data_IF_089606422067
#
_entry.id   IF_089606422067
#
_cell.length_a   1.000
_cell.length_b   1.000
_cell.length_c   1.000
_cell.angle_alpha   90.00
_cell.angle_beta   90.00
_cell.angle_gamma   90.00
#
_symmetry.space_group_name_H-M   'P 1'
#
loop_
_entity.id
_entity.type
_entity.pdbx_description
1 polymer ?
#
# COMPACT_ATOMS: atom_id res chain seq x y z
N UNK A 1 29.38 59.42 -52.02
CA UNK A 1 29.66 59.59 -53.70
C UNK A 1 30.55 59.08 -53.60
N UNK A 2 30.96 58.15 -54.47
CA UNK A 2 32.52 57.37 -55.44
C UNK A 2 33.74 56.84 -54.35
N UNK A 3 33.81 55.72 -54.24
CA UNK A 3 34.66 55.03 -54.64
C UNK A 3 36.58 55.36 -54.43
N UNK A 4 37.52 54.46 -53.93
CA UNK A 4 38.78 53.85 -53.98
C UNK A 4 39.48 54.76 -54.11
N UNK A 5 40.54 54.31 -52.89
CA UNK A 5 42.08 53.54 -53.29
C UNK A 5 43.33 54.38 -51.83
N UNK A 6 43.39 53.08 -51.74
CA UNK A 6 45.65 53.21 -51.32
C UNK A 6 45.42 53.93 -49.90
N UNK A 7 46.59 53.22 -48.77
CA UNK A 7 47.81 52.64 -49.21
C UNK A 7 47.86 51.91 -47.92
N UNK A 8 48.76 50.73 -47.95
CA UNK A 8 49.24 50.04 -46.80
C UNK A 8 49.99 50.72 -45.98
N UNK A 9 50.36 49.69 -44.79
CA UNK A 9 51.36 49.43 -43.67
C UNK A 9 50.99 49.38 -42.66
N UNK A 10 51.49 47.71 -42.63
CA UNK A 10 51.17 47.58 -40.52
C UNK A 10 51.17 45.87 -40.67
N UNK A 11 52.14 45.25 -41.00
CA UNK A 11 52.66 43.40 -40.29
C UNK A 11 52.99 44.04 -38.83
N UNK A 12 52.11 43.12 -38.68
CA UNK A 12 52.71 42.44 -37.08
C UNK A 12 51.75 41.01 -36.89
N UNK A 13 52.64 39.75 -37.00
CA UNK A 13 52.44 38.59 -37.33
C UNK A 13 52.21 38.05 -35.63
N UNK A 14 50.90 37.90 -34.87
CA UNK A 14 50.62 37.14 -34.10
C UNK A 14 50.02 35.88 -34.34
N UNK A 15 50.31 34.22 -34.20
CA UNK A 15 49.38 33.15 -34.33
C UNK A 15 48.37 33.23 -33.94
N UNK A 16 47.56 32.57 -34.71
CA UNK A 16 46.35 31.83 -34.07
C UNK A 16 46.92 30.58 -33.83
N UNK A 17 46.15 30.65 -31.95
CA UNK A 17 45.81 29.38 -31.57
C UNK A 17 44.79 28.35 -31.36
N UNK A 18 44.76 27.11 -32.67
CA UNK A 18 43.70 26.33 -33.16
C UNK A 18 43.18 26.10 -31.37
N UNK A 19 42.50 26.66 -30.85
CA UNK A 19 41.43 25.99 -29.73
C UNK A 19 40.68 24.83 -30.56
N UNK A 20 41.06 23.74 -30.14
CA UNK A 20 40.65 22.39 -30.03
C UNK A 20 39.39 22.24 -29.22
N UNK A 21 38.56 21.79 -29.17
CA UNK A 21 37.13 21.89 -28.81
C UNK A 21 37.23 21.01 -27.57
N UNK A 22 37.42 20.46 -26.78
CA UNK A 22 37.76 19.33 -25.70
C UNK A 22 36.24 18.73 -25.47
N UNK A 23 36.32 17.86 -25.76
CA UNK A 23 35.06 17.23 -25.62
C UNK A 23 34.47 16.83 -24.16
N UNK A 24 33.32 17.83 -23.97
CA UNK A 24 32.76 17.77 -22.74
C UNK A 24 32.00 16.79 -22.23
N UNK A 25 33.38 15.70 -21.50
CA UNK A 25 32.65 14.23 -21.00
C UNK A 25 31.00 14.83 -20.17
N UNK A 26 29.90 14.31 -20.63
CA UNK A 26 28.98 14.28 -20.23
C UNK A 26 29.47 13.25 -18.73
N UNK A 27 29.26 13.64 -17.41
CA UNK A 27 29.46 12.65 -16.53
C UNK A 27 28.41 11.63 -16.93
N UNK A 28 28.79 10.21 -17.31
CA UNK A 28 27.73 9.33 -17.47
C UNK A 28 27.20 9.19 -15.98
N UNK A 29 26.02 9.73 -16.21
CA UNK A 29 25.08 9.27 -14.68
C UNK A 29 25.13 7.70 -14.39
N UNK A 30 26.15 7.53 -13.06
CA UNK A 30 26.68 5.85 -12.88
C UNK A 30 24.91 5.36 -13.02
N UNK A 31 25.08 3.78 -13.76
CA UNK A 31 23.66 3.10 -14.16
C UNK A 31 22.90 3.08 -12.56
N UNK A 32 22.11 3.07 -11.97
CA UNK A 32 21.87 2.96 -11.51
C UNK A 32 21.85 1.81 -10.59
N UNK A 33 22.95 1.92 -9.28
CA UNK A 33 22.82 0.81 -8.88
C UNK A 33 22.14 -0.70 -8.28
N UNK A 34 22.29 -1.40 -9.05
CA UNK A 34 21.23 -2.48 -8.87
C UNK A 34 20.24 -2.44 -7.47
N UNK A 35 19.39 -2.15 -7.61
CA UNK A 35 18.26 -2.14 -6.36
C UNK A 35 18.37 -3.59 -5.34
N UNK A 36 19.22 -3.67 -4.36
CA UNK A 36 19.46 -5.03 -3.19
C UNK A 36 18.37 -4.90 -2.52
N UNK A 37 17.51 -6.41 -3.32
CA UNK A 37 16.91 -6.89 -2.56
C UNK A 37 16.96 -8.20 -2.32
N UNK A 38 18.30 -8.64 -1.95
CA UNK A 38 19.05 -9.71 -1.32
C UNK A 38 19.73 -9.66 -0.12
N UNK A 39 19.94 -8.68 0.50
CA UNK A 39 20.68 -8.41 1.35
C UNK A 39 18.89 -8.37 2.58
N UNK A 40 19.15 -8.36 4.05
CA UNK A 40 18.31 -8.16 4.72
C UNK A 40 17.63 -6.72 4.84
N UNK A 41 18.67 -6.19 5.25
CA UNK A 41 18.50 -4.64 4.79
C UNK A 41 17.80 -3.79 3.87
N UNK A 42 18.17 -4.63 2.75
CA UNK A 42 18.04 -3.85 1.00
C UNK A 42 16.26 -4.30 1.15
N UNK A 43 15.74 -5.94 1.45
CA UNK A 43 14.66 -6.48 1.14
C UNK A 43 13.67 -5.16 2.39
N UNK A 44 14.11 -4.79 3.85
CA UNK A 44 13.20 -4.25 4.41
C UNK A 44 12.98 -2.91 4.00
N UNK A 45 14.29 -1.95 3.46
CA UNK A 45 13.93 -0.79 2.62
C UNK A 45 12.65 -0.79 1.52
N UNK A 46 12.30 -1.89 1.04
CA UNK A 46 12.29 -2.53 -0.43
C UNK A 46 10.93 -2.60 0.05
N UNK A 47 10.88 -2.87 0.90
CA UNK A 47 9.03 -3.27 1.62
C UNK A 47 8.61 -2.31 1.95
N UNK A 48 9.41 -1.76 3.40
CA UNK A 48 8.82 -0.47 4.33
C UNK A 48 8.14 1.02 2.79
N UNK A 49 9.02 0.85 2.09
CA UNK A 49 8.94 2.03 1.34
C UNK A 49 7.94 1.72 0.06
N UNK A 50 7.27 0.19 -0.67
CA UNK A 50 6.56 -0.22 -1.13
C UNK A 50 5.40 0.12 -0.12
N UNK A 51 5.14 -0.62 0.83
CA UNK A 51 3.90 -0.88 1.74
C UNK A 51 3.57 0.26 2.75
N UNK A 52 4.48 1.56 2.89
CA UNK A 52 4.75 2.36 3.85
C UNK A 52 5.46 3.23 3.43
N UNK A 53 6.02 4.07 4.74
CA UNK A 53 7.40 4.87 4.35
C UNK A 53 8.43 4.61 5.12
N UNK A 54 9.72 5.35 4.94
CA UNK A 54 11.12 5.43 6.12
C UNK A 54 10.89 6.56 6.82
N UNK A 55 9.94 7.42 6.61
CA UNK A 55 9.77 9.12 7.05
C UNK A 55 8.69 8.77 8.06
N UNK A 56 8.01 9.86 8.44
CA UNK A 56 7.02 9.62 9.42
C UNK A 56 5.70 10.21 9.30
N UNK A 57 5.84 10.70 7.73
CA UNK A 57 4.33 11.64 7.81
C UNK A 57 3.27 10.74 6.80
N UNK A 58 2.30 11.27 7.26
CA UNK A 58 1.08 10.33 7.45
C UNK A 58 1.09 10.12 5.55
N UNK A 59 1.13 8.37 6.07
CA UNK A 59 0.51 7.89 4.61
C UNK A 59 -0.99 7.23 3.85
N UNK A 60 -1.36 7.30 3.23
CA UNK A 60 -2.88 7.10 2.94
C UNK A 60 -2.76 5.43 1.76
N UNK A 61 -3.37 4.43 2.30
CA UNK A 61 -3.76 3.44 0.92
C UNK A 61 -4.94 3.32 0.67
N UNK A 62 -4.98 2.58 -0.18
CA UNK A 62 -6.85 2.18 -0.34
C UNK A 62 -6.52 0.41 -0.99
N UNK A 63 -7.51 -0.03 -1.15
CA UNK A 63 -8.05 -1.47 -1.84
C UNK A 63 -9.37 -1.03 -1.98
N UNK A 64 -9.75 -1.37 -3.52
CA UNK A 64 -11.41 -1.81 -4.01
C UNK A 64 -11.55 -3.41 -4.40
N UNK A 65 -12.27 -3.96 -3.46
CA UNK A 65 -12.22 -5.51 -4.29
C UNK A 65 -13.69 -5.52 -4.04
N UNK A 66 -14.02 -6.82 -4.97
CA UNK A 66 -15.55 -7.56 -5.09
C UNK A 66 -15.41 -8.93 -4.32
N UNK A 67 -16.40 -9.30 -3.32
CA UNK A 67 -16.59 -10.18 -2.33
C UNK A 67 -17.64 -11.27 -3.52
N UNK A 68 -17.13 -12.84 -3.08
CA UNK A 68 -17.58 -14.03 -3.75
C UNK A 68 -18.02 -15.04 -2.76
N UNK A 69 -19.08 -15.43 -2.61
CA UNK A 69 -19.40 -16.84 -1.67
C UNK A 69 -18.87 -17.77 -2.74
N UNK A 70 -18.48 -18.64 -1.82
CA UNK A 70 -17.17 -19.96 -2.80
C UNK A 70 -18.14 -21.18 -1.91
N UNK A 71 -18.91 -21.79 -2.81
CA UNK A 71 -19.46 -22.89 -2.52
C UNK A 71 -19.00 -23.99 -3.60
N UNK A 72 -18.49 -25.25 -3.52
CA UNK A 72 -18.07 -26.17 -4.12
C UNK A 72 -16.90 -25.28 -5.30
N UNK A 73 -16.96 -25.17 -6.38
CA UNK A 73 -16.72 -24.67 -7.68
C UNK A 73 -16.90 -23.42 -7.89
N UNK A 74 -17.63 -22.95 -7.32
CA UNK A 74 -18.77 -21.86 -7.79
C UNK A 74 -18.27 -20.56 -6.86
N UNK A 75 -17.84 -19.28 -7.82
CA UNK A 75 -17.70 -18.31 -7.11
C UNK A 75 -19.29 -17.34 -7.39
N UNK A 76 -20.03 -17.40 -6.19
CA UNK A 76 -21.58 -16.09 -6.66
C UNK A 76 -21.20 -14.94 -6.18
N UNK A 77 -21.32 -13.79 -6.58
CA UNK A 77 -20.74 -12.75 -6.57
C UNK A 77 -21.63 -12.09 -5.47
N UNK A 78 -21.47 -10.98 -4.32
CA UNK A 78 -22.32 -10.45 -3.22
C UNK A 78 -22.26 -9.60 -3.17
N UNK A 79 -21.23 -8.70 -2.68
CA UNK A 79 -21.01 -6.94 -2.45
C UNK A 79 -19.55 -7.01 -3.23
N UNK A 80 -19.82 -5.75 -2.86
CA UNK A 80 -18.32 -4.69 -3.14
C UNK A 80 -17.58 -4.79 -1.64
N UNK A 81 -16.17 -4.09 -1.68
CA UNK A 81 -15.51 -3.72 -0.26
C UNK A 81 -14.63 -2.26 -1.26
N UNK A 82 -14.70 -1.04 -0.43
CA UNK A 82 -13.71 0.04 -0.40
C UNK A 82 -13.14 0.15 0.48
N UNK A 83 -11.64 0.16 0.84
CA UNK A 83 -11.28 0.54 2.14
C UNK A 83 -10.44 1.73 2.01
N UNK A 84 -9.59 2.34 3.21
CA UNK A 84 -9.08 2.56 2.78
C UNK A 84 -8.11 3.04 4.26
N UNK A 85 -6.82 3.31 3.94
CA UNK A 85 -5.66 2.56 5.32
C UNK A 85 -4.76 3.53 5.37
N UNK A 86 -4.97 4.47 7.07
CA UNK A 86 -3.98 5.59 6.98
C UNK A 86 -3.20 4.74 7.62
N UNK A 87 -1.83 5.76 7.42
CA UNK A 87 -0.51 4.85 8.31
C UNK A 87 0.13 6.17 8.69
N UNK A 88 1.15 5.82 9.99
CA UNK A 88 2.57 7.02 9.81
C UNK A 88 3.65 5.12 10.75
N UNK A 89 4.65 5.62 10.02
CA UNK A 89 5.63 4.69 10.22
C UNK A 89 7.18 5.28 10.86
N UNK A 90 7.85 4.66 11.55
CA UNK A 90 8.90 5.39 12.32
C UNK A 90 10.22 4.13 12.33
N UNK A 91 11.11 4.45 12.29
CA UNK A 91 12.06 3.89 12.87
C UNK A 91 12.64 3.95 14.09
N UNK A 92 13.03 2.36 14.24
CA UNK A 92 13.12 2.22 16.02
C UNK A 92 14.84 2.38 16.59
N UNK A 93 15.38 2.56 17.38
CA UNK A 93 17.04 2.15 17.76
C UNK A 93 17.82 0.90 17.46
N UNK A 94 16.99 0.31 17.37
CA UNK A 94 17.20 -1.30 16.93
C UNK A 94 17.34 -1.87 15.05
N UNK A 95 16.56 -0.89 14.73
CA UNK A 95 16.32 -0.85 13.00
C UNK A 95 15.33 -1.29 12.86
N UNK A 96 14.70 -1.79 13.91
CA UNK A 96 13.18 -2.24 13.33
C UNK A 96 12.09 -1.15 12.78
N UNK A 97 10.77 -1.31 12.93
CA UNK A 97 10.19 0.01 12.23
C UNK A 97 8.75 -0.39 12.80
N UNK A 98 7.94 1.35 13.87
CA UNK A 98 6.98 1.07 14.48
C UNK A 98 5.82 1.57 12.92
N UNK A 99 4.93 1.07 12.93
CA UNK A 99 3.73 1.11 12.34
C UNK A 99 2.68 1.31 12.94
N UNK A 100 1.77 2.63 12.92
CA UNK A 100 0.55 2.77 13.56
C UNK A 100 -0.29 2.73 12.30
N UNK A 101 -1.45 2.30 11.94
CA UNK A 101 -2.95 2.42 11.24
C UNK A 101 -3.76 2.21 11.80
N UNK A 102 -4.82 2.90 10.81
CA UNK A 102 -5.97 2.83 11.00
C UNK A 102 -6.77 2.62 9.43
N UNK A 103 -7.76 1.72 9.88
CA UNK A 103 -8.36 1.50 8.71
C UNK A 103 -10.25 1.84 8.25
N UNK A 104 -10.62 2.11 7.39
CA UNK A 104 -12.13 2.08 7.21
C UNK A 104 -12.54 1.78 5.98
N UNK A 105 -13.40 0.87 6.23
CA UNK A 105 -14.09 -0.08 5.40
C UNK A 105 -15.32 -0.01 5.11
N UNK A 106 -16.07 0.07 3.61
CA UNK A 106 -17.34 0.10 2.95
C UNK A 106 -17.68 -0.84 2.55
N UNK A 107 -18.78 -1.79 2.58
CA UNK A 107 -19.55 -2.90 1.86
C UNK A 107 -20.35 -2.02 1.22
N UNK A 108 -20.49 -2.53 -0.23
CA UNK A 108 -20.83 -1.43 -1.24
C UNK A 108 -21.63 -2.67 -2.17
N UNK A 109 -22.97 -1.86 -2.83
CA UNK A 109 -23.77 -2.65 -3.16
C UNK A 109 -22.81 -3.01 -4.74
N UNK A 110 -22.80 -3.86 -5.37
CA UNK A 110 -22.07 -4.51 -6.46
C UNK A 110 -22.86 -3.79 -8.07
N UNK A 111 -23.67 -3.08 -7.87
CA UNK A 111 -23.94 -2.77 -9.30
C UNK A 111 -23.98 -1.35 -9.06
N UNK A 112 -24.76 -0.51 -8.09
CA UNK A 112 -24.30 0.81 -7.81
C UNK A 112 -23.02 1.33 -7.00
N UNK A 113 -22.55 0.28 -6.54
CA UNK A 113 -21.53 1.16 -6.15
C UNK A 113 -21.50 1.56 -4.63
N UNK A 114 -22.87 2.06 -4.13
CA UNK A 114 -22.94 2.65 -2.80
C UNK A 114 -23.32 1.35 -1.60
N UNK A 115 -22.39 2.69 -0.21
CA UNK A 115 -22.47 1.96 0.84
C UNK A 115 -23.92 1.25 1.20
N UNK A 116 -23.33 0.13 1.59
CA UNK A 116 -24.99 -0.59 2.33
C UNK A 116 -25.00 -0.37 3.54
N UNK A 117 -26.31 -0.51 3.87
CA UNK A 117 -26.98 -0.61 5.84
C UNK A 117 -26.87 -2.18 5.92
N UNK A 118 -28.27 -2.60 4.65
CA UNK A 118 -28.62 -3.99 4.69
C UNK A 118 -27.93 -5.44 3.54
N UNK A 119 -28.12 -6.21 3.39
CA UNK A 119 -27.04 -7.14 2.54
C UNK A 119 -28.54 -7.79 2.05
N UNK A 120 -29.71 -8.03 1.19
CA UNK A 120 -29.77 -9.58 1.16
C UNK A 120 -29.08 -10.84 0.75
N UNK A 121 -28.71 -11.47 1.71
CA UNK A 121 -28.14 -12.50 1.41
C UNK A 121 -28.83 -13.83 0.49
N UNK A 122 -28.10 -13.72 -0.92
CA UNK A 122 -29.02 -15.11 -1.76
C UNK A 122 -28.71 -16.74 -1.27
N UNK A 123 -27.74 -17.10 -0.24
CA UNK A 123 -28.02 -18.24 0.56
C UNK A 123 -28.85 -18.52 1.37
N UNK A 124 -29.51 -17.23 2.08
CA UNK A 124 -30.40 -17.57 2.89
C UNK A 124 -31.72 -17.11 3.26
N UNK A 125 -31.37 -15.66 1.90
CA UNK A 125 -32.78 -15.28 2.08
C UNK A 125 -33.28 -14.01 3.15
N UNK A 126 -31.99 -14.03 3.63
CA UNK A 126 -32.16 -12.82 5.02
C UNK A 126 -31.89 -11.75 4.68
N UNK A 127 -32.18 -10.68 5.36
CA UNK A 127 -31.43 -9.14 5.18
C UNK A 127 -30.32 -9.14 6.40
N UNK A 128 -29.57 -9.17 6.25
CA UNK A 128 -28.27 -8.98 7.02
C UNK A 128 -27.83 -7.50 7.25
N UNK A 129 -27.76 -7.18 8.12
CA UNK A 129 -26.96 -5.70 8.97
C UNK A 129 -25.54 -5.55 8.65
N UNK A 130 -25.25 -4.86 7.99
CA UNK A 130 -23.82 -4.43 7.84
C UNK A 130 -23.04 -4.18 9.22
N UNK A 131 -22.24 -4.34 9.38
CA UNK A 131 -21.40 -3.58 10.74
C UNK A 131 -20.77 -2.15 10.26
N UNK A 132 -20.93 -1.10 10.86
CA UNK A 132 -21.01 -0.23 10.45
C UNK A 132 -19.04 -0.05 11.24
N UNK A 133 -18.33 0.84 11.30
CA UNK A 133 -17.36 1.05 12.43
C UNK A 133 -15.68 0.89 11.79
N UNK A 134 -15.49 0.75 11.19
CA UNK A 134 -13.66 0.51 10.36
C UNK A 134 -13.52 -0.70 11.84
N UNK A 135 -11.76 -0.42 11.89
CA UNK A 135 -11.27 -1.07 13.16
C UNK A 135 -10.61 0.48 14.16
N UNK A 136 -10.50 -0.01 14.97
CA UNK A 136 -9.67 0.64 15.78
C UNK A 136 -8.22 0.67 15.70
N UNK A 137 -7.52 1.72 15.86
CA UNK A 137 -6.33 2.43 15.19
C UNK A 137 -5.56 1.11 15.76
N UNK A 138 -4.76 0.70 15.31
CA UNK A 138 -3.22 -0.76 15.96
C UNK A 138 -2.13 -0.05 15.93
N UNK A 139 -1.04 -0.50 16.35
CA UNK A 139 0.44 -0.52 16.44
C UNK A 139 0.72 -1.63 16.29
N UNK A 140 1.98 -1.97 15.20
CA UNK A 140 2.70 -3.12 15.11
C UNK A 140 4.12 -2.90 14.77
N UNK A 141 4.86 -3.40 14.56
CA UNK A 141 6.17 -3.39 14.57
C UNK A 141 7.03 -4.91 13.79
N UNK A 142 7.65 -4.26 12.74
CA UNK A 142 8.34 -4.80 11.25
C UNK A 142 9.71 -5.09 12.04
N UNK A 143 10.52 -6.12 12.32
CA UNK A 143 11.99 -6.54 12.36
C UNK A 143 12.70 -5.87 11.38
N UNK A 144 14.17 -6.20 11.37
CA UNK A 144 14.96 -6.14 10.08
C UNK A 144 14.59 -6.82 9.29
N UNK A 145 14.44 -8.30 9.39
CA UNK A 145 13.91 -10.01 8.78
C UNK A 145 12.56 -9.78 8.25
N UNK A 146 11.78 -8.56 8.60
CA UNK A 146 10.75 -8.47 8.00
C UNK A 146 9.68 -8.90 8.81
N UNK A 147 9.79 -9.55 10.07
CA UNK A 147 9.04 -10.51 11.23
C UNK A 147 7.89 -9.12 12.02
N UNK A 148 6.65 -9.29 11.41
CA UNK A 148 5.57 -8.71 11.96
C UNK A 148 5.24 -8.87 13.77
N UNK A 149 5.40 -8.11 14.48
CA UNK A 149 4.69 -8.25 15.81
C UNK A 149 3.52 -7.36 16.09
N UNK A 150 2.69 -7.88 17.02
CA UNK A 150 1.81 -6.93 17.97
C UNK A 150 1.95 -6.84 18.96
N UNK A 151 1.84 -5.46 19.44
CA UNK A 151 2.40 -4.48 20.98
C UNK A 151 1.78 -5.41 21.94
N UNK A 152 0.66 -6.26 22.36
CA UNK A 152 0.10 -7.07 23.21
C UNK A 152 -0.25 -8.49 22.33
N UNK A 153 0.23 -9.31 22.64
CA UNK A 153 -0.57 -10.67 22.57
C UNK A 153 -2.22 -10.17 22.99
N UNK A 154 -2.91 -11.16 22.21
CA UNK A 154 -4.43 -11.27 21.76
C UNK A 154 -4.50 -13.06 22.27
N UNK A 155 -5.05 -12.90 23.42
CA UNK A 155 -5.78 -14.61 23.48
C UNK A 155 -6.56 -15.16 22.97
N UNK A 156 -6.42 -16.39 22.17
CA UNK A 156 -7.24 -16.57 21.67
C UNK A 156 -7.18 -16.50 19.47
N UNK A 157 -6.22 -15.12 19.44
CA UNK A 157 -5.63 -14.94 18.36
C UNK A 157 -4.11 -15.68 17.32
N UNK A 158 -4.15 -16.15 16.77
CA UNK A 158 -3.28 -16.63 15.79
C UNK A 158 -2.99 -15.91 14.59
N UNK A 159 -1.17 -15.20 14.34
CA UNK A 159 -1.29 -14.86 13.15
C UNK A 159 0.00 -15.31 12.66
N UNK A 160 0.05 -15.21 11.29
CA UNK A 160 0.90 -15.60 10.22
C UNK A 160 1.14 -14.62 9.43
N UNK A 161 2.41 -14.14 9.57
CA UNK A 161 2.91 -12.98 8.46
C UNK A 161 4.04 -13.40 8.09
N UNK A 162 4.33 -13.32 6.46
CA UNK A 162 5.11 -13.38 5.41
C UNK A 162 5.21 -12.79 4.29
N UNK A 163 6.53 -12.01 4.10
CA UNK A 163 6.85 -11.43 3.12
C UNK A 163 7.61 -12.33 2.20
N UNK A 164 7.32 -12.31 0.95
CA UNK A 164 7.88 -13.53 -0.34
C UNK A 164 8.90 -13.09 0.05
N UNK A 165 10.20 -13.55 -1.01
CA UNK A 165 11.17 -12.81 -1.90
C UNK A 165 11.42 -11.71 -2.99
N UNK A 166 11.59 -10.85 -2.88
CA UNK A 166 11.38 -9.77 -4.09
C UNK A 166 11.63 -10.18 -5.41
N UNK A 167 10.59 -9.70 -5.79
CA UNK A 167 10.73 -10.37 -7.33
C UNK A 167 10.98 -9.00 -8.66
N UNK A 168 12.55 -9.41 -8.72
CA UNK A 168 12.58 -8.14 -10.04
C UNK A 168 12.54 -8.49 -11.34
N UNK A 169 12.42 -7.86 -12.30
CA UNK A 169 12.63 -8.10 -13.67
C UNK A 169 12.64 -7.12 -14.75
N UNK A 170 13.92 -6.58 -14.81
CA UNK A 170 14.34 -5.22 -15.38
C UNK A 170 13.87 -3.86 -14.03
N UNK A 171 13.04 -3.34 -14.78
CA UNK A 171 12.76 -1.61 -13.85
C UNK A 171 11.79 -2.80 -13.11
N UNK A 172 10.80 -3.24 -13.24
CA UNK A 172 9.61 -3.95 -12.23
C UNK A 172 9.75 -4.31 -10.78
N UNK A 173 9.50 -4.06 -10.24
CA UNK A 173 9.67 -4.75 -8.56
C UNK A 173 8.49 -5.14 -7.86
N UNK A 174 8.35 -6.37 -7.38
CA UNK A 174 7.29 -6.94 -7.04
C UNK A 174 7.90 -7.36 -5.59
N UNK A 175 6.62 -7.55 -4.82
CA UNK A 175 6.76 -7.31 -2.96
C UNK A 175 5.12 -8.17 -2.45
N UNK A 176 5.49 -9.53 -2.83
CA UNK A 176 3.94 -10.35 -1.97
C UNK A 176 4.32 -9.99 -0.50
N UNK A 177 3.06 -9.43 0.47
CA UNK A 177 2.70 -9.60 1.88
C UNK A 177 1.85 -10.62 1.85
N UNK A 178 1.98 -11.71 2.85
CA UNK A 178 0.63 -12.44 2.97
C UNK A 178 0.43 -12.45 4.88
N UNK A 179 -1.09 -12.67 5.34
CA UNK A 179 -1.12 -12.18 6.53
C UNK A 179 -2.13 -13.84 6.65
N UNK A 180 -1.97 -14.32 7.57
CA UNK A 180 -3.22 -15.38 7.86
C UNK A 180 -3.53 -15.49 9.34
N UNK A 181 -4.46 -15.74 9.75
CA UNK A 181 -5.14 -15.45 10.89
C UNK A 181 -6.07 -16.57 11.11
N UNK A 182 -6.56 -16.83 12.77
CA UNK A 182 -7.55 -17.61 13.07
C UNK A 182 -7.90 -16.75 14.11
N UNK A 183 -9.24 -16.53 14.57
CA UNK A 183 -9.23 -16.25 15.94
C UNK A 183 -10.21 -16.96 16.43
N UNK A 184 -10.20 -17.14 18.05
CA UNK A 184 -11.52 -17.74 18.55
C UNK A 184 -11.71 -16.89 19.74
N UNK A 185 -13.19 -16.88 19.81
CA UNK A 185 -13.43 -16.34 20.79
C UNK A 185 -15.02 -17.31 21.72
N UNK A 186 -14.92 -16.61 22.93
CA UNK A 186 -16.04 -17.52 23.87
C UNK A 186 -17.10 -18.22 23.34
N UNK A 187 -17.53 -19.19 22.58
CA UNK A 187 -18.71 -19.75 22.65
C UNK A 187 -18.44 -19.69 20.88
N UNK A 188 -17.40 -19.59 20.00
CA UNK A 188 -17.19 -19.66 18.94
C UNK A 188 -17.17 -21.16 18.71
N UNK A 189 -17.91 -22.23 17.42
CA UNK A 189 -17.81 -23.29 17.63
C UNK A 189 -16.47 -23.55 16.59
N UNK A 190 -15.93 -22.70 15.65
CA UNK A 190 -14.63 -22.82 14.97
C UNK A 190 -14.01 -21.12 15.05
N UNK A 191 -13.08 -21.41 14.96
CA UNK A 191 -12.10 -20.16 14.21
C UNK A 191 -12.88 -19.30 13.70
N UNK A 192 -12.65 -18.06 13.56
CA UNK A 192 -12.97 -17.32 12.34
C UNK A 192 -11.39 -17.08 11.83
N UNK A 193 -11.10 -17.17 10.21
CA UNK A 193 -10.17 -17.41 9.95
C UNK A 193 -10.10 -16.14 8.49
N UNK A 194 -9.03 -15.57 8.26
CA UNK A 194 -8.59 -14.47 7.37
C UNK A 194 -7.34 -14.90 6.65
N UNK A 195 -7.29 -14.84 5.74
CA UNK A 195 -5.83 -14.97 4.73
C UNK A 195 -5.98 -13.98 3.79
N UNK A 196 -5.19 -13.61 3.62
CA UNK A 196 -4.73 -12.62 2.39
C UNK A 196 -3.54 -12.69 1.36
N UNK A 197 -3.69 -12.04 0.15
CA UNK A 197 -2.14 -12.34 -0.37
C UNK A 197 -2.55 -10.64 -1.23
N UNK A 198 -1.25 -9.61 -0.70
CA UNK A 198 -1.21 -8.69 -1.85
C UNK A 198 0.08 -8.39 -2.27
N UNK A 199 -0.27 -8.29 -3.32
CA UNK A 199 0.57 -8.14 -4.69
C UNK A 199 1.21 -6.17 -4.51
N UNK A 200 2.05 -5.79 -4.12
CA UNK A 200 2.77 -4.48 -4.86
C UNK A 200 3.69 -4.52 -5.51
N UNK A 201 3.62 -3.71 -6.40
CA UNK A 201 4.06 -3.45 -8.07
C UNK A 201 4.59 -1.66 -7.84
N UNK A 202 5.91 -2.02 -7.96
CA UNK A 202 6.84 -0.70 -8.26
C UNK A 202 7.56 -0.54 -9.19
N UNK A 203 8.20 0.62 -9.50
CA UNK A 203 9.75 0.87 -10.46
C UNK A 203 10.94 0.99 -9.72
N UNK A 204 12.26 0.18 -9.96
CA UNK A 204 13.11 -0.25 -9.37
C UNK A 204 13.59 1.67 -9.23
N UNK A 205 13.40 2.23 -10.68
CA UNK A 205 13.94 3.68 -10.69
C UNK A 205 13.38 4.52 -9.76
N UNK A 206 12.44 4.39 -9.23
CA UNK A 206 11.43 5.27 -8.23
C UNK A 206 11.80 4.83 -6.78
N UNK A 207 12.19 3.74 -6.58
CA UNK A 207 12.80 3.26 -5.36
C UNK A 207 14.52 3.42 -4.75
N UNK A 208 15.09 4.13 -5.85
CA UNK A 208 16.28 3.91 -6.06
C UNK A 208 16.77 5.63 -6.41
N UNK A 209 16.05 6.55 -6.52
CA UNK A 209 15.57 8.12 -6.42
C UNK A 209 16.15 8.68 -5.59
N UNK A 210 16.87 9.10 -5.44
CA UNK A 210 17.74 10.00 -4.06
C UNK A 210 17.07 10.69 -3.61
N UNK A 211 17.50 10.47 -2.16
CA UNK A 211 16.28 10.94 -1.28
C UNK A 211 14.88 10.09 -1.01
N UNK A 212 14.69 8.78 -1.56
CA UNK A 212 13.52 8.97 -1.83
C UNK A 212 12.98 7.97 -0.58
N UNK A 213 11.62 8.33 -0.06
CA UNK A 213 11.90 7.22 1.34
C UNK A 213 10.33 6.62 1.30
N UNK A 214 9.95 6.75 0.18
CA UNK A 214 8.16 5.72 0.00
C UNK A 214 8.04 5.95 -1.72
N UNK A 215 7.33 5.18 -2.43
CA UNK A 215 7.02 4.84 -4.02
C UNK A 215 5.76 4.56 -3.62
N UNK A 216 5.08 5.45 -4.61
CA UNK A 216 3.40 4.71 -4.67
C UNK A 216 3.75 3.24 -5.33
N UNK A 217 3.07 2.28 -4.91
CA UNK A 217 2.76 0.92 -5.45
C UNK A 217 1.45 0.75 -5.81
N UNK A 218 1.16 -0.13 -7.00
CA UNK A 218 0.00 -0.62 -7.47
C UNK A 218 -0.27 -1.89 -7.01
N UNK A 219 -1.75 -2.13 -6.10
CA UNK A 219 -1.93 -3.34 -5.64
C UNK A 219 -2.78 -4.41 -6.03
N UNK A 220 -2.34 -5.84 -6.25
CA UNK A 220 -2.99 -6.39 -6.73
C UNK A 220 -3.35 -7.10 -5.33
N UNK A 221 -4.90 -7.96 -4.74
CA UNK A 221 -5.45 -7.94 -3.71
C UNK A 221 -5.98 -9.26 -3.75
N UNK A 222 -5.98 -10.12 -3.37
CA UNK A 222 -6.94 -11.57 -2.49
C UNK A 222 -6.99 -11.62 -1.49
N UNK A 223 -8.11 -12.14 -0.91
CA UNK A 223 -7.94 -12.86 0.17
C UNK A 223 -8.79 -14.14 0.40
N UNK A 224 -9.06 -14.83 1.37
CA UNK A 224 -9.87 -16.18 1.36
C UNK A 224 -10.43 -16.16 3.23
N UNK A 225 -11.61 -15.52 3.66
CA UNK A 225 -11.93 -15.52 4.65
C UNK A 225 -13.44 -16.27 5.08
N UNK A 226 -13.56 -16.93 6.23
CA UNK A 226 -13.99 -17.36 6.85
C UNK A 226 -16.15 -16.48 6.48
N UNK A 227 -17.21 -17.10 6.51
CA UNK A 227 -17.84 -16.75 6.46
C UNK A 227 -18.27 -15.42 7.36
N UNK A 228 -18.58 -14.40 7.01
CA UNK A 228 -18.95 -12.76 8.05
C UNK A 228 -19.86 -13.40 9.05
N UNK A 229 -19.60 -13.45 10.49
CA UNK A 229 -20.89 -12.94 11.57
C UNK A 229 -21.62 -12.58 10.86
N UNK A 230 -21.86 -11.59 10.17
CA UNK A 230 -23.53 -10.97 10.03
C UNK A 230 -24.00 -10.80 9.20
N UNK A 231 -23.32 -12.30 7.85
CA UNK A 231 -23.94 -12.56 6.89
C UNK A 231 -25.09 -14.15 7.90
N UNK A 232 -24.88 -13.80 8.86
CA UNK A 232 -26.05 -15.47 9.33
C UNK A 232 -26.06 -16.75 8.37
N UNK A 233 -24.88 -17.10 7.91
CA UNK A 233 -24.59 -18.29 7.27
C UNK A 233 -24.65 -19.16 8.15
N UNK A 234 -24.22 -19.41 9.61
CA UNK A 234 -24.51 -20.71 10.16
C UNK A 234 -24.02 -21.59 9.94
N UNK A 235 -23.80 -23.30 9.58
CA UNK A 235 -23.23 -24.11 8.81
C UNK A 235 -23.06 -23.91 7.67
N UNK A 236 -24.05 -23.92 6.92
CA UNK A 236 -23.45 -23.56 5.68
C UNK A 236 -22.17 -23.57 5.32
N UNK A 237 -22.39 -24.64 4.01
CA UNK A 237 -20.63 -24.76 3.49
C UNK A 237 -20.19 -23.47 2.66
N UNK A 238 -18.76 -23.45 2.74
CA UNK A 238 -17.91 -22.50 1.86
C UNK A 238 -17.71 -21.67 2.86
N UNK A 239 -17.29 -20.65 1.94
CA UNK A 239 -16.36 -19.22 2.61
C UNK A 239 -16.59 -18.32 1.75
N UNK A 240 -16.23 -16.86 2.25
CA UNK A 240 -15.48 -15.98 1.16
C UNK A 240 -14.45 -15.55 0.45
N UNK A 241 -14.34 -15.01 -1.14
CA UNK A 241 -13.44 -14.80 -1.60
C UNK A 241 -13.30 -13.21 -1.87
N UNK A 242 -12.49 -12.47 -2.06
CA UNK A 242 -12.14 -11.64 -2.48
C UNK A 242 -11.06 -11.47 -3.88
N UNK A 243 -11.43 -10.68 -4.36
CA UNK A 243 -10.48 -9.78 -5.33
C UNK A 243 -10.45 -8.79 -5.54
N UNK A 244 -9.22 -8.27 -6.20
CA UNK A 244 -9.39 -6.40 -6.23
C UNK A 244 -7.99 -5.70 -6.20
N UNK A 245 -8.31 -4.64 -6.38
CA UNK A 245 -7.25 -3.57 -6.67
C UNK A 245 -6.81 -2.61 -5.67
N UNK A 246 -5.73 -1.75 -5.86
CA UNK A 246 -5.82 -0.87 -4.48
C UNK A 246 -4.03 -0.36 -5.00
N UNK A 247 -3.85 0.73 -4.24
CA UNK A 247 -2.77 1.50 -4.03
C UNK A 247 -1.66 1.58 -2.61
N UNK A 248 -0.70 1.49 -2.45
CA UNK A 248 -0.31 2.40 -1.45
C UNK A 248 0.55 3.37 -1.80
N UNK A 249 0.68 4.34 -0.84
CA UNK A 249 1.54 5.41 -1.14
C UNK A 249 0.61 6.57 -2.22
N UNK A 250 -0.92 5.95 -1.81
CA UNK A 250 -2.00 6.69 -2.79
C UNK A 250 -2.19 8.35 -2.31
N UNK A 251 -1.80 8.81 -3.81
CA UNK A 251 -2.55 10.58 -3.87
C UNK A 251 -3.91 10.19 -3.39
N UNK A 252 -5.04 11.88 -2.95
CA UNK A 252 -5.95 12.34 -2.55
C UNK A 252 -7.12 11.95 -3.63
N UNK A 253 -6.31 12.09 -5.12
CA UNK A 253 -7.06 11.91 -6.43
C UNK A 253 -7.54 10.66 -6.97
N UNK A 254 -6.24 9.88 -6.40
CA UNK A 254 -6.52 8.47 -6.61
C UNK A 254 -7.70 7.63 -5.68
N UNK A 255 -8.41 7.80 -4.93
CA UNK A 255 -9.08 7.51 -3.97
C UNK A 255 -10.64 7.09 -4.60
N UNK A 256 -10.95 5.76 -4.03
CA UNK A 256 -12.39 5.08 -4.95
C UNK A 256 -13.57 6.14 -4.50
N UNK A 257 -13.77 6.90 -5.41
CA UNK A 257 -15.35 7.50 -5.37
C UNK A 257 -16.05 7.45 -4.77
N UNK A 258 -16.56 5.68 -4.60
CA UNK A 258 -17.29 5.05 -3.63
C UNK A 258 -17.26 5.26 -1.90
N UNK A 259 -15.32 5.54 -1.72
CA UNK A 259 -15.44 5.13 -0.71
C UNK A 259 -15.59 6.72 -0.11
N UNK A 260 -14.88 7.48 -1.12
CA UNK A 260 -15.15 8.87 -0.48
C UNK A 260 -16.21 9.49 -0.42
N UNK A 261 -17.41 9.47 -1.23
CA UNK A 261 -18.86 9.28 -0.81
C UNK A 261 -19.14 9.05 0.27
N UNK A 262 -19.33 7.29 0.77
CA UNK A 262 -19.42 6.57 1.75
C UNK A 262 -18.95 7.74 3.23
N UNK A 263 -17.98 7.67 3.02
CA UNK A 263 -17.16 8.08 4.37
C UNK A 263 -17.79 9.69 4.71
N UNK A 264 -17.95 10.76 3.31
CA UNK A 264 -18.64 11.89 4.06
C UNK A 264 -19.70 11.84 4.32
N UNK A 265 -20.55 11.05 3.89
CA UNK A 265 -21.94 10.76 4.60
C UNK A 265 -21.90 10.40 5.89
N UNK A 266 -20.85 9.14 6.46
CA UNK A 266 -21.29 8.12 7.48
C UNK A 266 -20.32 8.16 8.79
N UNK A 267 -18.64 9.09 8.57
CA UNK A 267 -17.09 8.79 8.85
C UNK A 267 -16.69 10.50 8.77
N UNK A 268 -17.76 12.33 8.38
CA UNK A 268 -17.18 13.05 7.90
C UNK A 268 -15.69 13.56 8.79
N UNK A 269 -15.58 13.15 9.67
CA UNK A 269 -14.63 13.31 11.16
C UNK A 269 -13.00 12.72 10.24
N UNK A 270 -12.99 11.74 9.37
CA UNK A 270 -12.16 10.89 9.09
C UNK A 270 -11.03 11.93 8.14
N UNK A 271 -12.47 12.62 7.49
CA UNK A 271 -11.67 13.77 6.74
C UNK A 271 -11.00 15.19 7.23
N UNK A 272 -11.30 15.51 8.51
CA UNK A 272 -10.84 16.11 8.92
C UNK A 272 -9.46 16.09 9.46
N UNK A 273 -8.88 15.13 10.54
CA UNK A 273 -7.46 15.02 10.79
C UNK A 273 -7.38 13.54 10.69
N UNK A 274 -6.99 13.25 9.45
CA UNK A 274 -6.69 11.55 9.75
C UNK A 274 -5.69 11.23 10.87
N UNK A 275 -4.71 11.89 10.82
CA UNK A 275 -3.08 11.70 11.64
C UNK A 275 -3.49 11.79 13.24
N UNK A 276 -4.68 12.83 13.62
CA UNK A 276 -5.34 12.42 14.99
C UNK A 276 -5.84 11.22 15.44
N UNK A 277 -6.33 10.44 14.58
CA UNK A 277 -6.96 9.00 14.82
C UNK A 277 -5.88 8.33 15.18
N UNK A 278 -4.41 8.48 14.90
CA UNK A 278 -3.25 7.37 15.45
C UNK A 278 -2.59 8.21 15.89
N UNK A 279 -2.78 9.60 16.65
CA UNK A 279 -2.41 10.09 17.76
C UNK A 279 -2.52 9.41 18.78
N UNK A 280 -3.10 8.74 19.62
CA UNK A 280 -3.23 7.77 20.73
C UNK A 280 -2.29 6.76 20.67
N UNK A 281 -2.05 6.08 19.66
CA UNK A 281 -0.79 5.02 19.38
C UNK A 281 0.76 5.47 19.19
N UNK A 282 0.62 6.62 18.30
CA UNK A 282 1.66 7.11 17.66
C UNK A 282 2.57 7.78 18.88
N UNK A 283 1.99 8.86 19.62
CA UNK A 283 2.37 9.19 20.77
C UNK A 283 2.56 8.74 22.23
N UNK A 284 2.29 7.37 22.07
CA UNK A 284 2.90 6.72 23.12
C UNK A 284 4.25 5.93 22.47
N UNK A 285 5.03 6.39 23.50
CA UNK A 285 6.67 6.20 23.29
C UNK A 285 6.56 4.83 23.15
N UNK A 286 7.30 4.20 22.01
CA UNK A 286 7.75 2.49 21.70
C UNK A 286 8.24 2.39 22.99
#
# INVERSE_FOLDING_TARGET
MIRRREALAGMMATGAALAVPAPLRAASAAAPSSLDVTSMAGRQRTFLMMRGALDEDLVTNWVQANYYGVVEDRMQPLFNVVSAVFSRTRALADGAYQQVTFELAWFTDIATGKALDTFRNPYTNKDCKIPSGGFAPSSTRFDKDLSFHLPKEMPGLQLEHEVLPIVTRGNDVWVTERIRSAASFPGAARPFRYSDSTVMHAQASDLQRPGATRVTSNVSYTNVVSWRPWLEMGDHPGHLTASGVGRQNATRDSMPPAWLEATEARRPDVFKDPAALLAPLWDAKA
#
